data_IF_146133198004
#
_entry.id   IF_146133198004
#
_cell.length_a   1.000
_cell.length_b   1.000
_cell.length_c   1.000
_cell.angle_alpha   90.00
_cell.angle_beta   90.00
_cell.angle_gamma   90.00
#
_symmetry.space_group_name_H-M   'P 1'
#
loop_
_entity.id
_entity.type
_entity.pdbx_description
1 polymer ?
#
# COMPACT_ATOMS: atom_id res chain seq x y z
N UNK A 1 23.48 -1.85 -0.06
CA UNK A 1 23.02 -1.53 1.34
C UNK A 1 24.02 -0.44 1.61
N UNK A 2 23.40 1.06 1.29
CA UNK A 2 24.05 2.42 1.65
C UNK A 2 24.64 2.83 2.87
N UNK A 3 25.27 1.65 3.49
CA UNK A 3 25.58 1.95 4.67
C UNK A 3 24.83 1.77 6.41
N UNK A 4 23.63 1.09 6.28
CA UNK A 4 22.64 1.29 6.97
C UNK A 4 22.70 -0.19 7.85
N UNK A 5 23.14 0.13 9.24
CA UNK A 5 23.90 -1.20 9.78
C UNK A 5 22.67 -1.72 10.41
N UNK A 6 22.72 -3.10 10.27
CA UNK A 6 20.93 -4.32 10.58
C UNK A 6 20.95 -4.22 11.83
N UNK A 7 21.89 -3.52 12.64
CA UNK A 7 21.57 -3.76 14.06
C UNK A 7 20.87 -3.05 15.14
N UNK A 8 19.90 -1.61 14.10
CA UNK A 8 18.88 -0.97 14.77
C UNK A 8 17.83 -1.40 13.68
N UNK A 9 16.66 -2.21 14.29
CA UNK A 9 15.78 -2.74 13.48
C UNK A 9 14.96 -1.80 12.82
N UNK A 10 14.98 -1.46 11.32
CA UNK A 10 14.51 -0.81 10.36
C UNK A 10 13.33 -1.11 10.03
N UNK A 11 12.54 -0.34 10.46
CA UNK A 11 10.65 -0.08 10.07
C UNK A 11 10.57 0.55 8.87
N UNK A 12 10.16 -0.27 7.72
CA UNK A 12 9.32 0.32 6.71
C UNK A 12 7.82 0.87 6.54
N UNK A 13 7.98 2.36 6.39
CA UNK A 13 6.76 2.57 6.26
C UNK A 13 6.29 3.51 4.75
N UNK A 14 5.28 2.81 4.58
CA UNK A 14 4.48 3.46 3.41
C UNK A 14 4.27 5.01 3.03
N UNK A 15 5.05 5.43 1.98
CA UNK A 15 4.48 7.05 1.74
C UNK A 15 3.58 7.27 2.10
N UNK A 16 2.09 6.97 2.08
CA UNK A 16 0.93 7.83 1.94
C UNK A 16 0.59 7.44 3.91
N UNK A 17 1.34 6.51 4.53
CA UNK A 17 1.36 6.39 6.23
C UNK A 17 1.87 7.20 6.54
N UNK A 18 2.95 7.43 6.04
CA UNK A 18 3.90 8.78 6.63
C UNK A 18 2.99 9.66 6.26
N UNK A 19 2.96 10.13 5.19
CA UNK A 19 2.30 11.51 4.69
C UNK A 19 0.90 11.37 5.97
N UNK A 20 0.34 10.64 6.03
CA UNK A 20 -1.22 10.63 7.35
C UNK A 20 -0.48 11.09 8.35
N UNK A 21 0.43 10.23 9.00
CA UNK A 21 1.12 10.27 10.14
C UNK A 21 1.65 11.80 10.19
N UNK A 22 2.47 12.19 9.57
CA UNK A 22 2.72 13.30 9.83
C UNK A 22 1.57 14.45 9.64
N UNK A 23 0.59 14.42 9.04
CA UNK A 23 -0.82 15.66 8.71
C UNK A 23 -1.60 15.64 10.34
N UNK A 24 -1.77 14.23 10.90
CA UNK A 24 -2.38 13.67 11.78
C UNK A 24 -1.64 14.72 12.95
N UNK A 25 -0.23 13.67 13.20
CA UNK A 25 0.58 14.63 14.25
C UNK A 25 0.58 16.10 14.65
N UNK A 26 0.97 17.00 13.60
CA UNK A 26 1.64 18.04 13.16
C UNK A 26 0.24 18.92 12.65
N UNK A 27 -0.26 18.26 11.30
CA UNK A 27 -1.72 19.59 11.51
C UNK A 27 -2.76 19.38 12.65
N UNK A 28 -2.77 18.53 14.03
CA UNK A 28 -3.23 18.47 14.87
C UNK A 28 -2.92 20.15 16.11
N UNK A 29 -1.70 20.50 15.69
CA UNK A 29 -2.28 22.07 15.71
C UNK A 29 -3.10 23.25 15.18
N UNK A 30 -3.67 22.46 14.03
CA UNK A 30 -4.78 23.39 13.53
C UNK A 30 -5.84 22.69 13.62
N UNK A 31 -6.29 21.52 14.91
CA UNK A 31 -7.13 21.15 15.61
C UNK A 31 -8.75 21.34 15.29
N UNK A 32 -9.14 21.62 14.21
CA UNK A 32 -10.45 21.76 13.86
C UNK A 32 -11.04 20.67 12.37
N UNK A 33 -10.15 20.41 11.97
CA UNK A 33 -10.32 19.67 10.37
C UNK A 33 -10.11 18.00 10.25
N UNK A 34 -10.07 17.19 11.02
CA UNK A 34 -10.31 15.26 11.62
C UNK A 34 -10.78 15.26 13.18
N UNK A 35 -11.27 14.84 13.08
CA UNK A 35 -11.80 13.69 13.84
C UNK A 35 -12.38 12.66 14.14
N UNK A 36 -12.02 11.66 15.13
CA UNK A 36 -12.76 10.03 15.13
C UNK A 36 -14.30 9.97 14.11
N UNK A 37 -14.03 8.92 13.51
CA UNK A 37 -15.24 8.51 12.84
C UNK A 37 -15.23 9.40 11.10
N UNK A 38 -13.92 10.02 11.42
CA UNK A 38 -13.85 10.87 9.73
C UNK A 38 -13.21 9.80 8.76
N UNK A 39 -13.20 9.63 7.44
CA UNK A 39 -12.81 9.25 6.12
C UNK A 39 -12.03 10.10 5.89
N UNK A 40 -10.79 9.46 5.23
CA UNK A 40 -9.50 10.48 4.80
C UNK A 40 -9.29 9.86 3.65
N UNK A 41 -9.22 10.40 2.51
CA UNK A 41 -8.56 9.85 1.11
C UNK A 41 -7.13 10.26 1.30
N UNK A 42 -6.03 9.91 1.78
CA UNK A 42 -4.36 10.32 1.32
C UNK A 42 -4.51 10.45 -0.27
N UNK A 43 -3.94 11.71 -0.81
CA UNK A 43 -3.58 11.75 -2.23
C UNK A 43 -2.38 12.01 -2.55
N UNK A 44 -1.14 11.08 -2.91
CA UNK A 44 0.42 11.22 -2.72
C UNK A 44 0.66 11.67 -4.15
N UNK A 45 0.08 12.77 -4.64
CA UNK A 45 0.70 13.33 -5.81
C UNK A 45 2.06 13.85 -6.29
N UNK A 46 3.15 12.97 -6.69
CA UNK A 46 4.30 12.75 -6.87
C UNK A 46 5.01 13.31 -8.11
N UNK A 47 6.26 13.30 -8.52
CA UNK A 47 6.61 12.97 -10.23
C UNK A 47 6.31 12.64 -11.15
N UNK A 48 5.88 11.54 -10.48
CA UNK A 48 6.09 10.08 -11.61
C UNK A 48 4.48 9.31 -11.35
N UNK A 49 3.98 9.04 -9.92
CA UNK A 49 3.19 8.78 -9.77
C UNK A 49 1.98 9.64 -8.83
N UNK A 50 0.81 8.96 -9.09
CA UNK A 50 0.10 9.37 -8.06
C UNK A 50 -1.16 8.39 -7.35
N UNK A 51 -0.79 8.74 -5.71
CA UNK A 51 -1.10 6.78 -5.29
C UNK A 51 -2.46 7.94 -3.92
N UNK A 52 -3.49 6.99 -4.22
CA UNK A 52 -4.28 6.63 -3.44
C UNK A 52 -4.48 5.67 -2.11
N UNK A 53 -5.22 6.30 -0.98
CA UNK A 53 -5.55 5.58 -0.10
C UNK A 53 -6.60 6.18 1.14
N UNK A 54 -6.94 5.12 1.34
CA UNK A 54 -8.11 5.48 2.46
C UNK A 54 -8.53 4.76 3.79
N UNK A 55 -8.74 5.64 4.97
CA UNK A 55 -8.86 5.54 6.20
C UNK A 55 -9.99 5.88 6.69
N UNK A 56 -10.98 4.91 7.48
CA UNK A 56 -11.47 5.25 8.60
C UNK A 56 -10.62 5.67 9.81
N UNK A 57 -10.66 7.23 10.86
CA UNK A 57 -9.87 7.76 11.68
C UNK A 57 -10.74 7.26 13.23
N UNK A 58 -10.30 6.24 14.36
CA UNK A 58 -10.36 5.45 15.13
C UNK A 58 -10.56 6.21 16.02
N UNK A 59 -9.21 6.68 16.24
CA UNK A 59 -8.76 8.04 17.24
C UNK A 59 -7.62 8.50 16.85
N UNK A 60 -8.01 9.84 16.68
CA UNK A 60 -6.27 10.96 16.37
C UNK A 60 -5.41 11.21 17.47
N UNK A 61 -5.53 10.73 18.71
CA UNK A 61 -4.14 10.64 19.76
C UNK A 61 -4.34 10.27 20.64
N UNK A 62 -3.73 8.95 20.89
CA UNK A 62 -2.82 8.62 19.80
C UNK A 62 -3.00 8.13 18.42
N UNK A 63 -2.59 8.29 17.31
CA UNK A 63 -3.14 7.92 15.83
C UNK A 63 -3.62 6.60 15.84
N UNK A 64 -4.74 6.44 15.96
CA UNK A 64 -5.38 4.81 15.46
C UNK A 64 -6.02 4.85 14.01
N UNK A 65 -5.64 4.55 13.25
CA UNK A 65 -6.50 4.67 11.71
C UNK A 65 -6.82 3.25 11.32
N UNK A 66 -7.67 2.84 10.35
CA UNK A 66 -7.72 1.54 9.93
C UNK A 66 -8.24 1.57 8.18
N UNK A 67 -7.66 1.22 7.39
CA UNK A 67 -7.66 1.41 6.21
C UNK A 67 -8.80 1.19 5.96
N UNK A 68 -9.97 1.43 5.02
CA UNK A 68 -11.31 1.64 4.99
C UNK A 68 -11.55 1.74 3.07
N UNK A 69 -10.84 1.12 2.33
CA UNK A 69 -11.03 0.56 0.97
C UNK A 69 -9.50 0.79 0.57
N UNK A 70 -9.45 0.06 -0.62
CA UNK A 70 -8.22 -0.72 -1.36
C UNK A 70 -7.40 1.45 -2.09
N UNK A 71 -6.71 0.77 -2.22
CA UNK A 71 -5.91 1.95 -3.14
C UNK A 71 -5.81 2.06 -4.38
N UNK A 72 -5.53 3.54 -5.04
CA UNK A 72 -5.84 3.46 -6.57
C UNK A 72 -4.58 3.92 -6.62
N UNK A 73 -3.81 3.97 -7.52
CA UNK A 73 -2.77 4.89 -8.62
C UNK A 73 -2.60 5.00 -9.85
N UNK A 74 -1.98 5.73 -10.20
CA UNK A 74 -1.59 5.95 -11.93
C UNK A 74 -0.29 6.58 -12.36
N UNK A 75 0.33 6.49 -12.92
CA UNK A 75 1.31 7.66 -13.72
C UNK A 75 0.88 8.85 -14.17
N UNK A 76 0.66 9.61 -13.23
CA UNK A 76 -0.09 10.99 -13.96
C UNK A 76 0.66 11.88 -13.12
N UNK A 77 1.74 11.75 -12.09
CA UNK A 77 2.39 12.95 -11.84
C UNK A 77 2.89 14.33 -12.53
N UNK A 78 3.75 14.73 -11.68
CA UNK A 78 4.05 16.26 -12.26
C UNK A 78 4.85 16.29 -13.15
N UNK A 79 5.79 15.01 -13.64
CA UNK A 79 7.10 14.89 -14.95
C UNK A 79 5.70 14.78 -16.28
N UNK A 80 4.40 14.41 -16.23
CA UNK A 80 3.77 14.64 -17.41
C UNK A 80 3.42 15.86 -17.97
N UNK A 81 3.62 16.81 -16.81
CA UNK A 81 3.63 18.44 -17.23
C UNK A 81 4.43 18.61 -17.85
N UNK A 82 5.95 18.89 -17.56
CA UNK A 82 7.34 18.64 -18.26
C UNK A 82 7.14 17.89 -19.58
N UNK A 83 6.78 16.80 -19.78
CA UNK A 83 6.62 16.29 -21.32
C UNK A 83 5.72 16.96 -21.93
N UNK A 84 4.74 17.40 -21.65
CA UNK A 84 3.59 18.16 -22.38
C UNK A 84 4.35 19.66 -22.76
N UNK A 85 5.29 20.22 -21.73
CA UNK A 85 5.79 21.17 -22.10
C UNK A 85 6.89 21.07 -23.29
N UNK A 86 7.35 19.80 -22.96
CA UNK A 86 8.56 19.74 -24.24
C UNK A 86 8.21 19.16 -25.62
N UNK A 87 6.67 19.06 -25.71
CA UNK A 87 6.05 19.06 -27.17
C UNK A 87 5.72 20.51 -27.43
N UNK A 88 5.03 21.06 -26.29
CA UNK A 88 4.65 22.46 -26.82
C UNK A 88 6.42 23.26 -27.41
N UNK A 89 7.35 22.99 -26.73
CA UNK A 89 8.27 23.33 -27.22
C UNK A 89 9.23 23.06 -28.29
N UNK A 90 8.84 21.88 -28.94
CA UNK A 90 9.56 21.66 -29.77
C UNK A 90 8.75 21.76 -30.78
N UNK A 91 6.81 21.86 -30.38
CA UNK A 91 6.20 22.44 -31.59
C UNK A 91 6.17 24.00 -32.02
N UNK A 92 6.84 25.11 -31.19
CA UNK A 92 7.06 26.51 -31.28
C UNK A 92 8.09 26.42 -31.82
N UNK A 93 9.31 25.84 -31.78
CA UNK A 93 10.89 26.05 -32.26
C UNK A 93 10.91 25.15 -33.72
N UNK A 94 10.33 24.52 -33.98
CA UNK A 94 10.15 23.60 -35.42
C UNK A 94 11.28 23.02 -35.58
N UNK A 95 12.27 23.70 -36.89
CA UNK A 95 13.41 22.94 -36.99
C UNK A 95 14.19 23.94 -36.26
N UNK A 96 14.20 24.59 -35.31
CA UNK A 96 15.01 25.41 -34.59
C UNK A 96 15.08 24.49 -33.39
N UNK A 97 14.31 23.63 -32.72
CA UNK A 97 14.54 22.52 -32.11
C UNK A 97 15.55 21.57 -32.43
N UNK A 98 15.43 20.64 -33.25
CA UNK A 98 16.54 20.11 -33.92
C UNK A 98 18.06 20.52 -33.93
N UNK A 99 17.97 21.78 -34.00
CA UNK A 99 19.52 22.49 -34.04
C UNK A 99 19.81 22.68 -32.82
N UNK A 100 19.02 22.81 -31.43
CA UNK A 100 19.45 22.72 -30.27
C UNK A 100 20.37 21.45 -30.15
N UNK A 101 21.46 21.90 -28.80
CA UNK A 101 22.29 21.08 -28.54
C UNK A 101 21.48 19.83 -27.41
N UNK A 102 22.01 18.71 -26.96
CA UNK A 102 20.79 17.96 -26.21
C UNK A 102 21.03 18.41 -25.11
N UNK A 103 22.22 19.33 -24.39
CA UNK A 103 22.46 19.68 -23.20
C UNK A 103 21.23 21.13 -23.02
N UNK A 104 21.39 21.66 -24.09
CA UNK A 104 20.54 22.82 -23.90
C UNK A 104 19.28 22.62 -23.79
N UNK A 105 18.44 21.57 -24.60
CA UNK A 105 17.13 20.86 -24.12
C UNK A 105 17.11 20.70 -22.67
N UNK A 106 17.89 20.05 -22.41
CA UNK A 106 17.56 19.64 -20.45
C UNK A 106 17.97 20.88 -19.81
N UNK A 107 18.63 22.10 -20.50
CA UNK A 107 18.71 22.69 -19.56
C UNK A 107 17.09 23.82 -19.58
N UNK A 108 16.29 23.86 -20.96
CA UNK A 108 15.37 24.69 -21.16
C UNK A 108 14.13 23.81 -20.35
N UNK A 109 14.06 22.86 -19.90
CA UNK A 109 13.15 21.63 -19.21
C UNK A 109 13.48 22.16 -17.88
N UNK A 110 14.34 22.26 -17.52
CA UNK A 110 14.66 22.67 -16.05
C UNK A 110 14.32 23.63 -15.60
N UNK A 111 14.83 24.98 -16.76
CA UNK A 111 14.40 26.58 -16.52
C UNK A 111 13.17 26.42 -16.26
N UNK A 112 12.46 25.68 -17.32
CA UNK A 112 10.65 25.39 -16.44
C UNK A 112 9.92 24.90 -15.69
N UNK A 113 11.08 24.59 -14.78
CA UNK A 113 10.31 24.12 -13.34
C UNK A 113 10.47 25.04 -12.74
N UNK A 114 10.62 26.41 -12.57
CA UNK A 114 10.44 27.45 -11.92
C UNK A 114 9.12 28.14 -12.31
N UNK A 115 8.59 28.01 -13.87
CA UNK A 115 7.55 28.52 -13.93
C UNK A 115 6.35 27.02 -13.85
N UNK A 116 6.37 26.40 -13.92
CA UNK A 116 5.68 25.24 -13.29
C UNK A 116 4.99 25.16 -11.65
N UNK A 117 6.08 25.60 -10.83
CA UNK A 117 6.15 25.91 -9.54
C UNK A 117 5.09 26.88 -9.11
N UNK A 118 5.52 27.81 -10.02
CA UNK A 118 4.85 28.92 -9.59
C UNK A 118 3.28 29.15 -10.36
N UNK A 119 2.91 28.35 -10.81
CA UNK A 119 1.32 28.08 -12.08
C UNK A 119 0.78 28.24 -10.92
N UNK A 120 -0.35 29.45 -10.59
CA UNK A 120 -1.62 29.28 -9.74
C UNK A 120 -2.34 29.32 -10.78
N UNK A 121 -2.77 29.87 -11.51
CA UNK A 121 -3.61 30.29 -12.41
C UNK A 121 -4.38 31.42 -11.88
N UNK A 122 -4.09 32.67 -11.41
CA UNK A 122 -4.18 33.94 -10.79
C UNK A 122 -4.45 34.49 -12.26
N UNK A 123 -6.09 35.66 -12.19
CA UNK A 123 -5.82 36.27 -12.72
C UNK A 123 -4.50 37.54 -12.99
N UNK A 124 -3.72 37.79 -12.30
CA UNK A 124 -1.75 38.50 -13.23
C UNK A 124 -1.31 37.37 -13.22
N UNK A 125 -0.99 36.24 -13.20
CA UNK A 125 -0.46 35.37 -14.26
C UNK A 125 -0.75 35.22 -15.53
N UNK A 126 -0.26 36.80 -16.46
CA UNK A 126 -0.72 36.51 -17.54
C UNK A 126 0.39 35.92 -18.34
N UNK A 127 1.81 35.77 -18.36
CA UNK A 127 2.70 34.96 -19.30
C UNK A 127 3.96 34.66 -17.91
N UNK A 128 4.44 33.85 -18.46
CA UNK A 128 5.43 32.77 -18.17
C UNK A 128 6.90 33.00 -18.99
N UNK A 129 8.15 32.84 -18.75
CA UNK A 129 9.13 33.24 -19.38
C UNK A 129 10.24 31.81 -18.78
N UNK A 130 10.65 31.42 -20.20
CA UNK A 130 11.55 30.27 -20.04
C UNK A 130 12.55 30.67 -20.45
N UNK A 131 14.02 30.83 -20.23
CA UNK A 131 15.10 30.92 -20.52
C UNK A 131 15.40 29.98 -21.52
N UNK A 132 15.93 30.15 -22.92
CA UNK A 132 16.67 29.36 -23.67
C UNK A 132 18.06 30.01 -23.90
N UNK A 133 18.62 28.66 -23.63
CA UNK A 133 20.11 29.13 -24.03
C UNK A 133 20.60 29.68 -25.12
N UNK A 134 21.90 30.52 -25.79
CA UNK A 134 22.67 30.64 -26.97
C UNK A 134 21.61 31.49 -27.71
N UNK A 135 20.21 31.35 -27.58
CA UNK A 135 19.07 31.64 -28.56
C UNK A 135 18.97 33.33 -27.98
N UNK A 136 19.13 34.42 -28.79
CA UNK A 136 18.26 35.45 -28.56
C UNK A 136 16.74 36.01 -28.86
N UNK A 137 16.35 35.50 -30.15
CA UNK A 137 14.97 35.81 -30.47
C UNK A 137 15.03 34.52 -31.54
N UNK A 138 13.64 34.47 -31.52
CA UNK A 138 12.76 33.71 -32.24
C UNK A 138 11.40 34.09 -32.50
N UNK A 139 11.13 35.04 -33.45
CA UNK A 139 10.27 35.58 -33.76
C UNK A 139 8.64 34.80 -33.87
N UNK A 140 8.66 33.53 -34.48
CA UNK A 140 7.69 32.27 -34.56
C UNK A 140 7.45 30.91 -33.60
N UNK A 141 8.48 31.13 -32.85
CA UNK A 141 8.64 30.37 -31.73
C UNK A 141 8.29 31.73 -30.75
N UNK A 142 7.95 32.63 -30.73
CA UNK A 142 7.52 33.45 -29.62
C UNK A 142 8.78 33.88 -28.50
N UNK A 143 9.88 33.70 -28.72
CA UNK A 143 11.04 33.67 -28.07
C UNK A 143 12.09 34.88 -28.54
N UNK A 144 11.64 35.87 -27.34
CA UNK A 144 12.11 37.34 -27.49
C UNK A 144 13.10 37.64 -26.11
N UNK A 145 14.05 38.36 -26.48
CA UNK A 145 15.41 38.24 -25.52
C UNK A 145 16.06 36.86 -24.78
N UNK A 146 15.84 36.00 -25.39
CA UNK A 146 16.44 34.66 -24.88
C UNK A 146 15.23 33.75 -24.18
N UNK A 147 14.27 34.13 -23.96
CA UNK A 147 13.02 33.84 -23.12
C UNK A 147 12.02 33.39 -24.12
N UNK A 148 11.57 32.18 -24.01
CA UNK A 148 9.97 31.61 -24.31
C UNK A 148 9.22 32.62 -23.29
N UNK A 149 8.26 32.76 -24.11
CA UNK A 149 6.78 33.47 -23.37
C UNK A 149 5.97 32.38 -23.40
N UNK A 150 5.52 31.83 -22.61
CA UNK A 150 4.24 31.09 -22.28
C UNK A 150 3.21 31.48 -21.66
N UNK A 151 1.78 31.68 -22.18
CA UNK A 151 0.79 32.15 -21.77
C UNK A 151 0.13 31.69 -20.70
N UNK A 152 -0.98 32.46 -20.03
CA UNK A 152 -1.71 31.61 -18.72
C UNK A 152 -2.30 30.47 -19.81
N UNK A 153 -2.79 30.39 -20.43
CA UNK A 153 -3.77 29.26 -21.44
C UNK A 153 -3.09 28.40 -21.88
N UNK A 154 -1.76 28.43 -22.05
CA UNK A 154 -1.12 27.51 -22.65
C UNK A 154 -0.21 26.67 -21.08
N UNK A 155 0.16 27.84 -19.84
CA UNK A 155 0.01 26.90 -18.73
C UNK A 155 -1.19 25.90 -18.59
N UNK A 156 -2.37 26.34 -18.60
CA UNK A 156 -3.52 25.50 -18.13
C UNK A 156 -3.66 24.23 -19.18
N UNK A 157 -3.12 24.40 -20.87
CA UNK A 157 -3.13 23.30 -21.45
C UNK A 157 -2.36 22.57 -21.16
N UNK A 158 -1.20 22.74 -20.46
CA UNK A 158 0.34 22.07 -19.92
C UNK A 158 -0.36 20.98 -19.03
N UNK A 159 -1.07 21.81 -17.82
CA UNK A 159 -1.63 21.24 -16.43
C UNK A 159 -2.95 20.52 -16.83
N UNK A 160 -4.06 20.99 -17.11
CA UNK A 160 -5.50 20.74 -17.25
C UNK A 160 -5.54 18.39 -17.26
N UNK A 161 -4.94 18.57 -18.94
CA UNK A 161 -4.92 16.85 -19.10
C UNK A 161 -4.11 16.03 -17.61
N UNK A 162 -3.32 16.34 -17.04
CA UNK A 162 -2.83 15.84 -15.69
C UNK A 162 -3.89 15.76 -14.51
N UNK A 163 -4.10 17.10 -14.69
CA UNK A 163 -4.79 17.77 -12.79
C UNK A 163 -6.43 16.81 -13.40
N UNK A 164 -7.32 16.83 -14.30
CA UNK A 164 -8.23 15.88 -14.55
C UNK A 164 -8.04 14.23 -14.05
N UNK A 165 -7.15 13.77 -14.93
CA UNK A 165 -6.70 12.29 -14.46
C UNK A 165 -6.74 12.33 -12.83
N UNK A 166 -5.81 13.03 -12.11
CA UNK A 166 -5.76 13.07 -10.91
C UNK A 166 -6.95 13.14 -9.80
N UNK A 167 -8.16 14.17 -10.68
CA UNK A 167 -9.32 14.50 -10.23
C UNK A 167 -10.05 13.05 -10.62
N UNK A 168 -9.87 12.28 -11.42
CA UNK A 168 -10.69 11.15 -11.69
C UNK A 168 -10.51 10.21 -10.94
N UNK A 169 -9.19 9.71 -10.33
CA UNK A 169 -8.95 8.72 -9.08
C UNK A 169 -9.36 9.37 -8.13
N UNK A 170 -9.11 10.57 -7.42
CA UNK A 170 -9.82 11.54 -6.96
C UNK A 170 -11.63 10.92 -6.33
N UNK A 171 -12.29 11.00 -7.45
CA UNK A 171 -13.31 11.09 -7.77
C UNK A 171 -13.63 9.55 -7.26
N UNK A 172 -13.10 8.55 -7.82
CA UNK A 172 -13.35 7.07 -7.91
C UNK A 172 -13.06 6.25 -6.30
N UNK A 173 -11.89 7.09 -6.01
CA UNK A 173 -11.87 6.69 -4.68
C UNK A 173 -12.83 7.20 -3.28
N UNK A 174 -13.12 8.49 -3.84
CA UNK A 174 -14.05 9.36 -2.56
C UNK A 174 -15.49 8.61 -2.92
N UNK A 175 -15.83 8.09 -3.74
CA UNK A 175 -17.30 7.39 -4.09
C UNK A 175 -16.93 5.76 -2.88
N UNK A 176 -15.84 5.17 -3.60
CA UNK A 176 -16.03 3.60 -3.24
C UNK A 176 -16.10 4.06 -1.43
N UNK A 177 -15.18 5.12 -1.17
CA UNK A 177 -15.26 5.28 0.57
C UNK A 177 -16.74 5.79 1.12
N UNK A 178 -17.04 6.44 0.02
CA UNK A 178 -18.64 7.04 0.08
C UNK A 178 -19.81 6.01 0.36
N UNK A 179 -19.26 4.90 -0.11
CA UNK A 179 -20.64 3.66 -0.13
C UNK A 179 -19.91 2.89 0.75
N UNK A 180 -18.91 2.51 1.17
CA UNK A 180 -18.68 1.57 2.71
C UNK A 180 -19.90 1.68 3.51
N UNK A 181 -19.72 0.86 4.64
CA UNK A 181 -20.56 0.52 5.61
C UNK A 181 -20.56 1.43 6.27
N UNK A 182 -21.93 2.06 6.58
CA UNK A 182 -22.34 2.75 7.40
C UNK A 182 -22.28 2.79 9.02
N UNK A 183 -20.99 3.23 9.47
CA UNK A 183 -21.78 3.31 11.71
C UNK A 183 -23.30 3.49 11.75
N UNK A 184 -23.73 2.47 12.57
CA UNK A 184 -24.85 2.96 13.17
C UNK A 184 -24.52 4.14 14.35
N UNK A 185 -26.13 4.95 14.01
CA UNK A 185 -25.33 5.94 14.97
C UNK A 185 -24.63 7.47 14.71
N UNK A 186 -23.90 7.05 13.45
CA UNK A 186 -23.17 8.64 13.04
C UNK A 186 -23.37 9.47 11.67
N UNK A 187 -23.71 10.38 12.00
CA UNK A 187 -24.06 11.97 11.07
C UNK A 187 -23.21 11.26 10.06
N UNK A 188 -23.76 11.44 8.72
CA UNK A 188 -23.71 11.46 7.06
C UNK A 188 -21.75 11.13 7.09
N UNK A 189 -21.20 10.41 7.02
CA UNK A 189 -19.14 10.52 7.15
C UNK A 189 -18.97 11.47 5.96
N UNK A 190 -18.61 12.66 6.06
CA UNK A 190 -17.89 13.54 5.20
C UNK A 190 -16.23 13.59 4.48
N UNK A 191 -15.65 12.59 3.33
CA UNK A 191 -14.32 12.27 3.33
C UNK A 191 -14.10 13.52 3.17
N UNK A 192 -12.86 13.64 3.50
CA UNK A 192 -12.05 14.45 3.71
C UNK A 192 -10.65 14.23 2.49
N UNK A 193 -10.00 14.79 2.05
CA UNK A 193 -8.76 14.66 0.99
C UNK A 193 -8.24 15.37 1.47
N UNK A 194 -6.75 14.19 1.75
CA UNK A 194 -5.07 15.04 2.12
C UNK A 194 -4.47 14.90 1.03
N UNK A 195 -3.93 16.39 0.32
CA UNK A 195 -3.25 16.20 -0.87
C UNK A 195 -1.95 16.50 -0.65
N UNK A 196 -0.83 15.12 -0.58
CA UNK A 196 0.74 15.23 0.11
C UNK A 196 1.75 14.85 -1.18
N UNK A 197 2.77 14.82 -0.89
CA UNK A 197 3.59 14.54 -2.06
C UNK A 197 4.68 15.95 -3.00
N UNK A 198 5.41 15.83 -3.85
CA UNK A 198 6.05 17.02 -4.40
C UNK A 198 5.01 17.88 -5.79
N UNK A 199 3.78 17.24 -6.02
CA UNK A 199 3.23 17.89 -6.97
C UNK A 199 1.65 18.85 -6.13
N UNK A 200 1.70 17.62 -4.83
CA UNK A 200 0.28 17.74 -3.92
C UNK A 200 0.82 19.20 -3.14
N UNK A 201 1.87 19.80 -3.40
CA UNK A 201 2.40 21.49 -3.40
C UNK A 201 1.98 22.51 -4.19
N UNK A 202 1.65 21.75 -5.42
CA UNK A 202 1.22 23.00 -6.32
C UNK A 202 -0.04 23.60 -6.08
N UNK A 203 -0.23 24.91 -5.92
CA UNK A 203 -1.49 25.38 -5.97
C UNK A 203 -2.64 25.58 -7.01
N UNK A 204 -1.83 25.45 -8.06
CA UNK A 204 -3.08 24.97 -9.39
C UNK A 204 -3.80 23.96 -9.29
N UNK A 205 -2.95 22.41 -8.68
CA UNK A 205 -3.83 21.21 -8.35
C UNK A 205 -4.87 21.58 -7.08
N UNK A 206 -4.26 21.91 -5.61
CA UNK A 206 -4.67 22.09 -5.11
C UNK A 206 -6.29 23.28 -5.26
N UNK A 207 -5.97 24.31 -6.23
CA UNK A 207 -7.44 25.21 -6.53
C UNK A 207 -8.28 24.09 -7.44
N UNK A 208 -8.15 23.35 -8.33
CA UNK A 208 -9.12 22.59 -8.93
C UNK A 208 -9.63 21.07 -8.63
N UNK A 209 -8.23 20.57 -7.37
CA UNK A 209 -9.58 19.23 -6.48
C UNK A 209 -10.36 20.61 -5.35
N UNK A 210 -10.08 21.29 -4.88
CA UNK A 210 -11.03 22.25 -4.29
C UNK A 210 -12.46 22.55 -4.64
N UNK A 211 -12.12 23.22 -5.68
CA UNK A 211 -13.11 23.27 -6.87
C UNK A 211 -14.20 22.23 -7.29
N UNK A 212 -13.65 20.98 -7.59
CA UNK A 212 -14.48 19.97 -7.35
C UNK A 212 -15.07 19.32 -6.36
N UNK A 213 -14.15 19.50 -4.98
CA UNK A 213 -14.68 19.06 -3.93
C UNK A 213 -15.57 19.70 -3.39
N UNK A 214 -15.86 20.49 -3.31
CA UNK A 214 -16.80 22.00 -2.49
C UNK A 214 -18.12 21.62 -3.26
N UNK A 215 -18.50 21.04 -4.65
CA UNK A 215 -19.73 20.78 -5.35
C UNK A 215 -20.14 18.93 -4.14
N UNK A 216 -19.34 18.49 -3.76
CA UNK A 216 -19.59 17.15 -3.11
C UNK A 216 -19.45 17.03 -1.65
N UNK A 217 -19.18 18.35 -0.95
CA UNK A 217 -19.00 18.28 0.64
C UNK A 217 -18.01 17.69 1.25
N UNK A 218 -17.00 18.02 0.25
CA UNK A 218 -15.51 17.00 0.46
C UNK A 218 -14.75 17.80 1.17
N UNK A 219 -13.91 18.02 2.13
CA UNK A 219 -13.11 18.78 2.91
C UNK A 219 -11.53 18.29 1.92
N UNK A 220 -11.06 19.35 1.36
CA UNK A 220 -9.26 19.48 0.73
C UNK A 220 -8.30 19.99 1.78
N UNK A 221 -7.48 19.24 2.39
CA UNK A 221 -6.67 19.42 3.13
C UNK A 221 -5.25 19.15 2.66
N UNK A 222 -4.18 20.59 2.26
CA UNK A 222 -2.52 20.60 2.05
C UNK A 222 -2.44 20.55 3.52
N UNK A 223 -1.41 19.76 3.59
CA UNK A 223 -0.59 20.04 4.70
C UNK A 223 0.49 21.20 4.38
N UNK A 224 1.17 22.16 5.38
CA UNK A 224 1.78 23.05 5.26
C UNK A 224 3.79 22.04 4.78
N UNK A 225 4.09 22.26 4.09
CA UNK A 225 5.46 21.40 3.74
C UNK A 225 5.19 19.82 3.06
N UNK A 226 3.87 19.95 2.20
CA UNK A 226 3.70 18.65 1.79
C UNK A 226 4.38 18.04 1.02
N UNK A 227 5.58 18.46 -0.12
CA UNK A 227 6.70 18.03 -0.52
C UNK A 227 7.85 17.16 0.70
N UNK A 228 7.82 17.53 1.96
CA UNK A 228 8.47 16.73 2.87
C UNK A 228 7.49 15.67 3.82
N UNK A 229 6.13 15.95 3.62
CA UNK A 229 5.35 15.14 4.71
C UNK A 229 5.90 13.96 4.89
N UNK A 230 5.91 12.95 3.97
CA UNK A 230 6.47 11.90 4.13
C UNK A 230 7.86 11.54 4.94
N UNK A 231 8.59 11.94 4.76
CA UNK A 231 10.17 11.88 5.14
C UNK A 231 9.71 12.05 6.46
N UNK A 232 9.37 13.43 7.30
CA UNK A 232 9.09 13.71 8.17
C UNK A 232 8.02 12.81 9.46
N UNK A 233 6.85 12.29 8.23
CA UNK A 233 6.23 11.24 8.93
C UNK A 233 6.95 9.71 8.92
N UNK A 234 8.19 9.44 8.32
CA UNK A 234 8.75 8.29 8.51
C UNK A 234 9.83 8.71 9.74
N UNK A 235 9.97 9.82 9.95
CA UNK A 235 11.19 9.96 11.38
C UNK A 235 9.98 10.33 12.57
N UNK A 236 8.84 10.72 12.16
CA UNK A 236 7.59 10.46 13.31
C UNK A 236 7.61 9.52 14.05
N UNK A 237 7.81 8.23 13.03
CA UNK A 237 7.31 7.24 13.23
C UNK A 237 8.31 6.23 13.98
N UNK A 238 10.12 6.54 13.47
CA UNK A 238 10.99 5.63 13.74
C UNK A 238 11.30 6.68 15.46
N UNK A 239 10.64 7.42 16.02
CA UNK A 239 10.93 8.20 17.44
C UNK A 239 9.90 8.08 18.41
N UNK A 240 8.51 7.16 17.52
CA UNK A 240 7.64 6.45 18.62
C UNK A 240 8.06 5.16 19.33
N UNK A 241 7.07 5.52 20.60
CA UNK A 241 7.71 3.74 21.64
C UNK A 241 7.15 2.53 20.62
N UNK A 242 8.37 1.85 20.50
CA UNK A 242 8.14 0.82 19.83
C UNK A 242 7.00 -0.19 20.31
N UNK A 243 6.96 -0.24 21.57
CA UNK A 243 5.56 -0.72 22.08
C UNK A 243 4.92 0.38 23.74
N UNK A 244 3.55 0.04 23.65
CA UNK A 244 2.93 0.79 24.99
C UNK A 244 2.03 2.07 24.22
N UNK A 245 1.61 2.49 25.28
CA UNK A 245 0.90 3.86 25.13
C UNK A 245 1.06 4.84 24.17
N UNK A 246 0.38 5.46 23.23
CA UNK A 246 1.52 6.72 22.71
C UNK A 246 1.74 6.11 21.16
N UNK A 247 1.76 4.50 20.76
CA UNK A 247 2.43 4.15 19.94
C UNK A 247 0.98 4.19 18.17
N UNK A 248 1.53 4.84 17.19
CA UNK A 248 0.89 4.83 15.77
C UNK A 248 0.48 3.39 15.81
N UNK A 249 -0.78 3.26 15.42
CA UNK A 249 -1.55 2.35 14.90
C UNK A 249 -2.14 2.05 13.29
N UNK A 250 -1.61 1.37 12.50
CA UNK A 250 -2.37 1.37 11.38
C UNK A 250 -2.65 -0.07 11.13
N UNK A 251 -4.31 -0.18 11.01
CA UNK A 251 -5.15 -1.32 10.70
C UNK A 251 -4.78 -1.95 9.44
N UNK A 252 -4.28 -2.38 8.89
CA UNK A 252 -4.51 -2.68 6.74
C UNK A 252 -6.02 -3.62 6.69
N UNK A 253 -6.03 -3.77 5.58
CA UNK A 253 -7.05 -4.98 5.18
C UNK A 253 -6.77 -5.66 4.01
N UNK A 254 -6.58 -7.45 4.40
CA UNK A 254 -6.18 -7.96 3.86
C UNK A 254 -6.94 -8.61 2.30
N UNK A 255 -5.48 -7.76 1.34
CA UNK A 255 -5.97 -7.63 0.02
C UNK A 255 -6.43 -9.80 -0.50
N UNK A 256 -5.75 -10.26 -0.35
CA UNK A 256 -5.93 -12.04 0.28
C UNK A 256 -6.45 -12.61 1.02
N UNK A 257 -6.93 -13.80 0.81
CA UNK A 257 -7.17 -15.14 1.93
C UNK A 257 -6.06 -15.96 2.12
N UNK A 258 -5.64 -15.59 3.26
CA UNK A 258 -3.87 -16.63 3.34
C UNK A 258 -4.19 -17.85 4.41
N UNK A 259 -3.51 -18.63 3.79
CA UNK A 259 -3.75 -20.16 4.69
C UNK A 259 -2.87 -21.37 4.20
N UNK A 260 -2.96 -22.45 4.74
CA UNK A 260 -2.21 -23.97 5.25
C UNK A 260 -2.97 -25.07 4.37
N UNK A 261 -2.78 -25.17 3.35
CA UNK A 261 -3.36 -27.23 3.14
C UNK A 261 -3.11 -28.09 4.16
N UNK A 262 -4.22 -28.31 4.73
CA UNK A 262 -4.44 -29.09 5.41
C UNK A 262 -5.79 -30.79 5.83
N UNK A 263 -5.11 -31.42 6.30
CA UNK A 263 -6.74 -32.45 6.65
C UNK A 263 -7.48 -32.38 8.10
N UNK A 264 -8.37 -32.44 7.24
CA UNK A 264 -9.35 -32.13 9.11
C UNK A 264 -10.30 -33.35 8.87
N UNK A 265 -10.94 -33.41 10.36
CA UNK A 265 -11.89 -34.54 10.29
C UNK A 265 -13.22 -34.60 9.52
N UNK A 266 -13.25 -35.50 9.02
CA UNK A 266 -14.25 -36.41 7.89
C UNK A 266 -16.14 -35.47 8.61
N UNK A 267 -16.34 -34.63 7.94
CA UNK A 267 -17.77 -34.12 8.34
C UNK A 267 -18.76 -34.35 6.67
N UNK A 268 -19.45 -35.36 7.23
CA UNK A 268 -20.43 -35.73 6.06
C UNK A 268 -21.19 -34.78 5.67
N UNK A 269 -21.83 -34.79 4.83
CA UNK A 269 -22.38 -33.07 3.62
C UNK A 269 -21.72 -31.85 3.79
N UNK A 270 -20.35 -32.33 4.61
CA UNK A 270 -19.56 -30.79 4.29
C UNK A 270 -18.43 -31.00 3.30
N UNK A 271 -17.71 -32.27 3.86
CA UNK A 271 -16.38 -32.79 2.83
C UNK A 271 -17.44 -34.05 2.03
N UNK A 272 -16.31 -33.84 0.83
CA UNK A 272 -16.40 -34.83 -0.56
C UNK A 272 -16.00 -35.97 -0.15
N UNK A 273 -16.52 -36.92 -0.65
CA UNK A 273 -15.83 -38.70 -0.53
C UNK A 273 -14.71 -38.62 -1.71
N UNK A 274 -14.48 -38.05 -1.96
CA UNK A 274 -13.07 -38.32 -2.83
C UNK A 274 -12.03 -38.05 -2.23
N UNK A 275 -12.25 -36.64 -1.21
CA UNK A 275 -11.19 -36.33 -0.44
C UNK A 275 -11.02 -37.14 1.31
N UNK A 276 -12.23 -38.09 1.30
CA UNK A 276 -12.04 -38.77 2.20
C UNK A 276 -10.73 -40.23 2.89
N UNK A 277 -10.16 -40.40 3.67
CA UNK A 277 -9.23 -41.35 3.63
C UNK A 277 -9.05 -41.63 5.25
N UNK A 278 -8.90 -42.65 5.57
CA UNK A 278 -8.70 -43.23 7.22
C UNK A 278 -7.02 -42.88 7.47
N UNK A 279 -7.12 -42.18 8.46
CA UNK A 279 -5.95 -41.82 9.10
C UNK A 279 -5.06 -42.78 9.55
N UNK A 280 -3.63 -42.86 8.93
CA UNK A 280 -3.32 -45.05 9.24
C UNK A 280 -3.15 -44.67 11.01
N UNK A 281 -2.52 -43.57 11.58
CA UNK A 281 -2.27 -43.26 12.62
C UNK A 281 -3.57 -43.36 14.04
N UNK A 282 -4.44 -42.78 14.02
CA UNK A 282 -5.33 -42.59 14.36
C UNK A 282 -6.84 -43.51 13.83
N UNK A 283 -6.96 -43.62 13.21
CA UNK A 283 -7.89 -44.72 12.34
C UNK A 283 -8.94 -43.86 12.32
N UNK A 284 -9.12 -42.65 12.24
CA UNK A 284 -10.00 -41.35 11.98
C UNK A 284 -10.45 -41.44 10.83
N UNK A 285 -11.66 -41.21 10.10
CA UNK A 285 -11.75 -40.78 8.51
C UNK A 285 -11.75 -39.64 8.57
N UNK A 286 -10.97 -38.81 7.74
CA UNK A 286 -10.35 -37.51 7.33
C UNK A 286 -10.60 -37.18 6.16
N UNK A 287 -10.35 -35.65 5.74
CA UNK A 287 -10.69 -35.00 4.76
C UNK A 287 -9.36 -34.39 3.87
N UNK A 288 -8.37 -34.75 3.05
CA UNK A 288 -7.58 -34.09 2.53
C UNK A 288 -8.10 -32.92 1.76
N UNK A 289 -7.42 -32.03 0.91
CA UNK A 289 -7.26 -30.91 0.10
C UNK A 289 -8.26 -29.83 1.07
N UNK A 290 -8.44 -29.92 2.21
CA UNK A 290 -8.86 -29.04 3.12
C UNK A 290 -7.76 -27.34 2.80
N UNK A 291 -8.71 -26.20 3.60
CA UNK A 291 -7.23 -25.53 3.39
C UNK A 291 -7.74 -24.47 5.10
N UNK A 292 -6.54 -24.33 5.79
CA UNK A 292 -6.79 -23.47 7.07
C UNK A 292 -6.61 -22.56 6.89
N UNK A 293 -7.67 -21.08 6.77
CA UNK A 293 -6.97 -19.76 6.36
C UNK A 293 -6.79 -18.85 7.64
N UNK A 294 -5.58 -18.79 7.81
CA UNK A 294 -5.35 -17.54 8.38
C UNK A 294 -5.49 -16.19 8.39
N UNK A 295 -5.78 -15.98 7.69
CA UNK A 295 -6.40 -14.74 7.45
C UNK A 295 -7.65 -14.51 6.32
N UNK A 296 -8.60 -14.14 6.08
CA UNK A 296 -9.80 -13.93 5.40
C UNK A 296 -9.75 -12.72 4.45
N UNK A 297 -9.80 -12.55 3.76
CA UNK A 297 -9.97 -10.96 2.80
C UNK A 297 -10.62 -10.24 3.07
N UNK A 298 -10.53 -8.88 3.70
CA UNK A 298 -12.01 -7.87 3.74
C UNK A 298 -11.92 -8.09 5.05
N UNK A 299 -12.23 -9.15 6.00
CA UNK A 299 -12.43 -9.68 7.12
C UNK A 299 -11.69 -8.90 8.46
N UNK A 300 -10.73 -9.34 8.03
CA UNK A 300 -9.59 -9.95 9.71
C UNK A 300 -9.07 -8.12 9.35
N UNK A 301 -8.96 -7.39 10.48
CA UNK A 301 -8.16 -6.39 10.57
C UNK A 301 -6.38 -6.82 10.69
N UNK A 302 -5.77 -6.19 9.79
CA UNK A 302 -4.17 -6.52 10.06
C UNK A 302 -3.17 -5.38 10.78
N UNK A 303 -2.75 -5.59 11.81
CA UNK A 303 -1.36 -4.85 12.01
C UNK A 303 -0.26 -5.58 12.19
N UNK A 304 0.88 -4.53 11.90
CA UNK A 304 1.98 -4.87 11.90
C UNK A 304 2.97 -5.87 12.92
N UNK A 305 2.08 -5.75 14.13
CA UNK A 305 2.91 -6.77 15.58
C UNK A 305 1.59 -7.53 15.29
N UNK A 306 0.61 -8.33 14.65
CA UNK A 306 0.07 -9.06 14.85
C UNK A 306 0.12 -10.02 14.05
N UNK A 307 0.07 -11.07 14.93
CA UNK A 307 0.60 -13.03 14.48
C UNK A 307 -0.36 -13.50 14.44
N UNK A 308 -0.61 -14.42 13.18
CA UNK A 308 -1.58 -15.04 13.23
C UNK A 308 -1.10 -17.28 13.36
N UNK A 309 -1.42 -17.04 14.41
CA UNK A 309 -0.86 -18.78 14.45
C UNK A 309 -2.14 -19.79 14.29
N UNK A 310 -1.87 -21.17 13.61
CA UNK A 310 -3.03 -21.91 13.87
C UNK A 310 -2.23 -23.21 13.94
N UNK A 311 -3.38 -23.94 15.26
CA UNK A 311 -2.07 -25.46 15.89
C UNK A 311 -2.50 -26.65 14.20
N UNK A 312 -1.66 -27.33 14.40
CA UNK A 312 -1.42 -28.54 13.36
C UNK A 312 -1.02 -29.33 14.14
N UNK A 313 -1.31 -30.69 13.42
CA UNK A 313 -0.74 -31.79 14.24
C UNK A 313 -0.12 -32.79 13.20
N UNK A 314 1.09 -33.58 13.44
CA UNK A 314 1.75 -34.26 12.45
C UNK A 314 1.75 -35.48 13.24
N UNK A 315 1.76 -36.49 12.58
CA UNK A 315 1.72 -38.62 13.07
C UNK A 315 2.68 -38.97 12.16
N UNK A 316 3.57 -39.61 12.60
CA UNK A 316 4.92 -40.12 12.34
C UNK A 316 5.65 -41.37 13.37
N UNK A 317 5.87 -42.52 12.68
CA UNK A 317 6.97 -42.92 13.41
C UNK A 317 8.43 -42.78 13.03
N UNK A 318 8.81 -42.51 12.47
CA UNK A 318 10.13 -41.93 11.52
C UNK A 318 10.13 -40.08 12.08
N UNK A 319 10.87 -39.40 12.40
CA UNK A 319 11.03 -38.16 12.12
C UNK A 319 11.05 -37.98 10.71
N UNK A 320 10.79 -36.97 9.96
CA UNK A 320 11.90 -36.74 8.32
C UNK A 320 11.40 -35.29 8.31
N UNK A 321 12.12 -34.36 7.35
CA UNK A 321 11.95 -32.69 7.49
C UNK A 321 10.62 -32.89 7.02
N UNK A 322 9.97 -31.63 7.34
CA UNK A 322 8.17 -31.14 7.26
C UNK A 322 8.43 -30.35 5.79
N UNK A 323 7.46 -30.45 4.86
CA UNK A 323 6.91 -29.58 4.06
C UNK A 323 5.83 -28.70 4.20
N UNK A 324 5.63 -27.84 4.17
CA UNK A 324 4.25 -26.57 4.90
C UNK A 324 3.98 -26.09 3.86
N UNK A 325 2.86 -25.55 3.05
CA UNK A 325 2.78 -24.49 1.92
C UNK A 325 1.83 -23.62 2.84
N UNK A 326 2.43 -22.37 2.36
CA UNK A 326 1.72 -21.16 2.43
C UNK A 326 0.54 -20.94 0.56
N UNK A 327 0.05 -21.07 1.04
CA UNK A 327 -1.65 -20.22 -0.24
C UNK A 327 -2.41 -19.58 0.17
N UNK A 328 -2.91 -18.55 -1.29
CA UNK A 328 -3.49 -17.44 -0.96
C UNK A 328 -4.92 -17.33 -2.05
N UNK A 329 -5.75 -16.95 -2.18
CA UNK A 329 -7.02 -16.92 -2.48
C UNK A 329 -7.24 -15.60 -2.76
N UNK A 330 -8.00 -14.81 -3.86
CA UNK A 330 -8.36 -13.25 -4.25
C UNK A 330 -9.57 -13.18 -3.52
N UNK A 331 -10.61 -14.57 -4.10
CA UNK A 331 -12.13 -14.48 -4.15
C UNK A 331 -12.89 -13.74 -2.74
N UNK A 332 -13.74 -13.39 -2.54
CA UNK A 332 -14.44 -12.17 -1.46
C UNK A 332 -14.60 -13.69 -0.75
N UNK A 333 -15.09 -14.60 -0.83
CA UNK A 333 -15.52 -16.17 -0.29
C UNK A 333 -14.75 -17.17 -0.66
N UNK A 334 -13.31 -17.25 0.19
CA UNK A 334 -12.47 -18.39 -0.18
C UNK A 334 -12.65 -19.30 0.03
N UNK A 335 -12.59 -20.48 -0.65
CA UNK A 335 -13.29 -21.95 -0.46
C UNK A 335 -12.67 -22.58 0.76
N UNK A 336 -13.38 -23.34 0.93
CA UNK A 336 -13.01 -24.67 2.10
C UNK A 336 -11.99 -25.86 1.43
N UNK A 337 -12.38 -25.92 0.40
CA UNK A 337 -11.67 -26.86 0.00
C UNK A 337 -10.81 -26.34 -1.19
N UNK A 338 -9.64 -27.00 -1.29
CA UNK A 338 -7.79 -26.44 -1.95
C UNK A 338 -8.75 -26.66 -3.63
N UNK A 339 -9.04 -25.75 -4.10
CA UNK A 339 -9.23 -25.69 -5.97
C UNK A 339 -7.42 -24.65 -6.45
N UNK A 340 -6.94 -25.74 -7.20
CA UNK A 340 -5.99 -24.96 -8.16
C UNK A 340 -6.23 -23.90 -8.72
N UNK A 341 -7.87 -23.83 -9.16
CA UNK A 341 -8.54 -22.93 -10.88
C UNK A 341 -8.05 -21.61 -9.47
N UNK A 342 -8.58 -20.95 -8.16
CA UNK A 342 -8.51 -19.73 -7.58
C UNK A 342 -7.78 -20.11 -6.21
N UNK A 343 -6.92 -20.56 -5.98
CA UNK A 343 -5.92 -21.33 -5.03
C UNK A 343 -4.38 -20.90 -4.88
N UNK A 344 -3.67 -20.12 -5.25
CA UNK A 344 -1.88 -20.18 -5.61
C UNK A 344 -1.57 -20.30 -4.37
N UNK A 345 -0.66 -21.24 -4.53
CA UNK A 345 0.57 -21.54 -4.22
C UNK A 345 1.68 -20.43 -3.70
N UNK A 346 2.48 -19.99 -2.76
CA UNK A 346 3.02 -18.78 -2.64
C UNK A 346 4.80 -19.55 -2.10
N UNK A 347 4.74 -19.72 -1.21
CA UNK A 347 5.91 -20.85 -0.40
C UNK A 347 5.68 -21.68 0.58
N UNK A 348 6.98 -22.90 0.24
CA UNK A 348 6.94 -23.97 1.23
C UNK A 348 8.21 -23.52 2.11
N UNK A 349 7.43 -23.71 3.01
CA UNK A 349 8.76 -23.63 4.55
C UNK A 349 8.96 -25.55 4.44
N UNK A 350 10.65 -25.59 4.61
CA UNK A 350 11.15 -26.92 5.33
C UNK A 350 11.57 -26.67 6.57
N UNK A 351 10.50 -27.25 7.65
CA UNK A 351 10.75 -27.91 8.84
C UNK A 351 11.67 -28.90 9.06
N UNK A 352 12.84 -28.97 9.63
CA UNK A 352 14.20 -30.04 9.76
C UNK A 352 14.00 -30.38 11.45
N UNK A 353 12.92 -31.31 12.05
CA UNK A 353 12.64 -31.67 13.16
C UNK A 353 14.17 -32.91 13.88
N UNK A 354 14.22 -33.22 12.83
CA UNK A 354 14.76 -34.49 12.51
C UNK A 354 15.83 -34.87 13.29
N UNK A 355 17.00 -33.69 14.32
CA UNK A 355 17.94 -33.81 15.69
C UNK A 355 16.89 -33.86 16.79
N UNK A 356 15.61 -33.87 16.88
CA UNK A 356 15.14 -33.24 18.28
C UNK A 356 14.84 -34.76 19.21
N UNK A 357 15.08 -35.32 19.99
CA UNK A 357 15.53 -36.40 20.55
C UNK A 357 13.62 -37.02 20.59
N UNK A 358 13.67 -38.05 20.36
CA UNK A 358 12.34 -39.05 20.38
C UNK A 358 10.96 -38.49 21.60
N UNK A 359 11.72 -38.48 22.88
CA UNK A 359 11.13 -37.89 24.31
C UNK A 359 10.39 -36.40 23.89
N UNK A 360 10.93 -35.27 23.02
CA UNK A 360 10.21 -34.17 22.89
C UNK A 360 8.82 -34.52 22.07
N UNK A 361 8.11 -36.00 21.66
CA UNK A 361 7.39 -35.96 20.81
C UNK A 361 6.23 -36.91 21.93
N UNK A 362 4.53 -36.56 21.63
CA UNK A 362 3.74 -37.27 22.30
C UNK A 362 3.63 -38.66 21.62
N UNK A 363 4.19 -39.72 22.41
CA UNK A 363 4.23 -40.84 22.06
C UNK A 363 2.77 -41.50 22.22
N UNK A 364 2.36 -42.30 21.41
CA UNK A 364 1.12 -42.79 21.34
C UNK A 364 1.17 -43.89 20.51
N UNK A 365 0.12 -44.91 20.78
CA UNK A 365 -0.46 -46.16 20.58
C UNK A 365 -1.43 -46.35 19.81
N UNK A 366 -0.98 -47.37 18.43
CA UNK A 366 -2.70 -47.86 17.82
C UNK A 366 -1.95 -49.42 17.03
N UNK A 367 -2.83 -50.69 17.63
CA UNK A 367 -2.73 -51.96 17.56
C UNK A 367 -1.35 -52.38 18.28
N UNK A 368 -1.18 -52.27 19.03
CA UNK A 368 -0.11 -52.30 20.05
C UNK A 368 1.84 -51.83 19.00
N UNK A 369 1.60 -51.03 17.99
CA UNK A 369 2.97 -50.23 17.20
C UNK A 369 2.63 -48.62 17.63
N UNK A 370 3.82 -48.17 18.52
CA UNK A 370 4.36 -47.19 19.16
C UNK A 370 3.71 -45.86 17.62
N UNK A 371 3.42 -44.92 17.76
CA UNK A 371 3.91 -44.06 16.68
C UNK A 371 4.09 -42.67 17.84
N UNK A 372 4.61 -41.65 16.62
CA UNK A 372 4.88 -40.24 17.70
C UNK A 372 4.13 -39.25 17.10
N UNK A 373 3.46 -37.55 17.89
CA UNK A 373 2.87 -36.86 17.04
C UNK A 373 3.46 -35.51 17.86
N UNK A 374 3.08 -34.75 17.27
CA UNK A 374 3.88 -33.38 17.18
C UNK A 374 2.59 -32.74 16.85
N UNK A 375 2.23 -31.69 17.66
CA UNK A 375 1.43 -30.67 17.30
C UNK A 375 2.41 -29.47 17.98
N UNK A 376 2.17 -28.76 16.59
CA UNK A 376 2.62 -27.21 16.28
C UNK A 376 1.90 -26.20 15.65
N UNK A 377 2.59 -24.97 15.61
CA UNK A 377 1.77 -24.09 15.16
C UNK A 377 2.76 -23.38 13.90
N UNK A 378 1.81 -23.55 12.83
CA UNK A 378 2.35 -22.31 11.50
C UNK A 378 1.98 -21.12 12.34
N UNK A 379 2.59 -20.25 12.27
CA UNK A 379 2.78 -18.82 12.68
C UNK A 379 2.81 -17.49 10.97
N UNK A 380 2.02 -17.05 10.84
CA UNK A 380 2.04 -16.33 9.54
C UNK A 380 2.10 -14.82 10.63
N UNK A 381 2.80 -13.82 9.77
CA UNK A 381 2.44 -12.43 10.31
C UNK A 381 2.90 -11.64 9.10
N UNK A 382 2.28 -9.98 8.75
CA UNK A 382 2.15 -9.61 7.81
C UNK A 382 2.81 -8.10 8.58
N UNK A 383 3.85 -7.72 7.89
CA UNK A 383 5.10 -7.08 8.36
C UNK A 383 5.64 -5.91 7.19
N UNK A 384 5.20 -4.67 7.39
CA UNK A 384 5.28 -3.82 6.06
C UNK A 384 5.62 -4.60 4.45
N UNK A 385 4.18 -5.50 4.26
CA UNK A 385 4.17 -5.83 2.87
C UNK A 385 5.33 -7.34 3.03
N UNK A 386 5.92 -7.42 3.87
CA UNK A 386 6.49 -9.05 3.96
C UNK A 386 5.58 -9.65 4.65
N UNK A 387 5.30 -11.25 4.08
CA UNK A 387 4.87 -12.17 5.07
C UNK A 387 5.81 -12.90 5.24
N UNK A 388 5.82 -13.04 6.45
CA UNK A 388 6.47 -14.32 6.95
C UNK A 388 5.61 -15.32 7.54
N UNK A 389 6.52 -16.60 7.27
CA UNK A 389 5.64 -17.69 7.14
C UNK A 389 6.71 -18.66 7.83
N UNK A 390 6.23 -19.31 9.56
CA UNK A 390 7.61 -20.53 10.29
C UNK A 390 6.67 -21.47 11.02
N UNK A 391 7.13 -22.51 10.76
CA UNK A 391 6.51 -23.61 11.72
C UNK A 391 7.35 -22.91 13.41
N UNK A 392 6.14 -23.03 14.48
CA UNK A 392 7.15 -23.10 15.75
C UNK A 392 6.52 -24.69 16.43
N UNK A 393 7.58 -24.79 16.93
CA UNK A 393 6.96 -26.31 17.40
C UNK A 393 7.86 -25.62 19.54
N UNK A 394 7.01 -25.91 20.35
CA UNK A 394 7.55 -25.98 21.89
C UNK A 394 8.64 -25.01 21.95
N UNK A 395 7.89 -23.84 21.65
CA UNK A 395 8.28 -22.54 21.80
C UNK A 395 9.63 -22.10 20.77
N UNK A 396 10.12 -22.92 20.27
CA UNK A 396 11.44 -23.28 19.06
C UNK A 396 10.44 -22.36 17.46
N UNK A 397 11.49 -21.38 16.84
CA UNK A 397 10.94 -21.50 15.30
C UNK A 397 12.03 -22.45 14.25
N UNK A 398 11.26 -23.29 13.33
CA UNK A 398 11.67 -24.24 12.80
C UNK A 398 11.35 -23.99 11.12
N UNK A 399 12.19 -23.84 10.10
CA UNK A 399 11.80 -23.56 8.97
C UNK A 399 11.02 -21.94 8.83
N UNK A 400 11.84 -21.08 8.27
CA UNK A 400 11.00 -19.68 8.00
C UNK A 400 11.28 -19.24 6.77
N UNK A 401 10.16 -18.50 6.25
CA UNK A 401 10.24 -18.05 5.23
C UNK A 401 9.65 -16.40 5.13
N UNK A 402 10.59 -15.57 4.14
CA UNK A 402 9.96 -14.14 4.07
C UNK A 402 9.69 -13.73 2.65
N UNK A 403 8.32 -13.75 2.43
CA UNK A 403 8.20 -13.24 0.93
C UNK A 403 7.37 -12.15 0.81
N UNK A 404 8.40 -11.07 0.09
CA UNK A 404 7.65 -9.58 -0.68
C UNK A 404 6.25 -9.92 -1.38
N UNK A 405 5.16 -9.91 -0.28
CA UNK A 405 3.91 -9.43 -1.17
C UNK A 405 3.43 -8.54 -2.02
N UNK A 406 3.25 -8.73 -3.02
CA UNK A 406 2.99 -7.52 -3.73
C UNK A 406 1.04 -7.18 -3.21
N UNK A 407 0.76 -5.59 -2.59
CA UNK A 407 -0.13 -5.20 -2.68
C UNK A 407 -1.29 -4.63 -3.31
N UNK A 408 -0.54 -4.08 -4.82
CA UNK A 408 -0.52 -3.44 -5.91
C UNK A 408 -1.36 -4.60 -6.84
N UNK A 409 -2.33 -4.63 -6.85
CA UNK A 409 -3.31 -5.43 -7.93
C UNK A 409 -4.60 -4.43 -8.93
#
# INVERSE_FOLDING_TARGET
MAGIVSEHGLEILSEPEAAALYTFKYAGHSSSMIRANDRIVVCDAGGGTVDLISYDVLQVEPLIVRECAAGTGDYCGSTFIDRNFERLFALRMGRHYDALRPEHHQQVVKNFETAKMAFRDAPGQHKFFVNIPTVDEIKEAGVEGGHLGISRQEMRSLFDPVVDQIIDLIKHQVMIVSQGPQRVNVRRIRPSILLVGGFGESEYLHKRVSQWASQYDVQVIQPREASTAIVRGAVLKGIEPQSGPGKTQVTRVARRSYGAPTSQLFIPGMHLEEDAFYDRFTGRKMAKNQISWFIRKQHQPVTDDHTFSYAFSRHFRTVTPWTDTLVSCEADRPPTRYDPAVVRKHCNIVSDLTHLKKSRFSRRWKNWRPYYMAEYELVMNLKNNNLGFALHYKGNRYGATNVNVDFEG
#
